data_IF_268450242089
#
_entry.id   IF_268450242089
#
_cell.length_a   1.000
_cell.length_b   1.000
_cell.length_c   1.000
_cell.angle_alpha   90.00
_cell.angle_beta   90.00
_cell.angle_gamma   90.00
#
_symmetry.space_group_name_H-M   'P 1'
#
loop_
_entity.id
_entity.type
_entity.pdbx_description
1 polymer ?
#
# COMPACT_ATOMS: atom_id res chain seq x y z
N UNK A 1 -23.70 34.92 12.92
CA UNK A 1 -22.20 34.50 12.36
C UNK A 1 -22.20 33.80 11.32
N UNK A 2 -21.70 34.15 10.26
CA UNK A 2 -21.56 34.08 9.03
C UNK A 2 -20.58 32.21 8.50
N UNK A 3 -20.16 31.76 7.61
CA UNK A 3 -19.91 30.64 7.70
C UNK A 3 -18.84 31.46 7.34
N UNK A 4 -18.34 32.33 6.89
CA UNK A 4 -16.91 32.94 6.73
C UNK A 4 -16.09 33.21 8.43
N UNK A 5 -17.20 33.63 9.07
CA UNK A 5 -16.51 34.02 10.52
C UNK A 5 -15.80 32.80 11.57
N UNK A 6 -16.81 31.45 10.98
CA UNK A 6 -16.12 30.03 11.40
C UNK A 6 -14.41 30.28 11.23
N UNK A 7 -14.54 30.23 10.18
CA UNK A 7 -13.02 29.86 8.96
C UNK A 7 -11.66 30.80 9.67
N UNK A 8 -11.78 31.45 10.22
CA UNK A 8 -10.66 32.19 10.88
C UNK A 8 -10.65 32.41 12.01
N UNK A 9 -11.10 31.04 12.60
CA UNK A 9 -10.59 31.30 14.04
C UNK A 9 -9.64 29.50 13.97
N UNK A 10 -10.05 29.00 13.64
CA UNK A 10 -9.38 27.79 13.38
C UNK A 10 -7.89 27.26 12.55
N UNK A 11 -7.47 28.80 11.83
CA UNK A 11 -6.30 29.59 11.52
C UNK A 11 -5.50 30.11 12.29
N UNK A 12 -5.73 30.66 13.52
CA UNK A 12 -5.12 31.61 14.20
C UNK A 12 -4.59 30.43 15.79
N UNK A 13 -5.39 29.63 15.88
CA UNK A 13 -4.85 28.60 17.11
C UNK A 13 -4.04 27.72 16.93
N UNK A 14 -3.36 27.18 15.76
CA UNK A 14 -2.63 25.97 15.37
C UNK A 14 -0.92 26.60 15.12
N UNK A 15 -0.38 27.68 15.97
CA UNK A 15 0.81 28.13 15.92
C UNK A 15 1.48 26.40 16.72
N UNK A 16 2.59 25.92 16.31
CA UNK A 16 2.75 24.50 17.13
C UNK A 16 3.70 25.10 18.33
N UNK A 17 3.55 24.42 18.92
CA UNK A 17 3.84 24.70 20.71
C UNK A 17 4.04 22.91 21.23
N UNK A 18 4.66 22.12 21.13
CA UNK A 18 4.39 20.58 21.46
C UNK A 18 5.12 20.08 20.52
N UNK A 19 6.55 19.63 21.80
CA UNK A 19 7.39 18.53 20.74
C UNK A 19 6.98 16.82 20.50
N UNK A 20 7.23 17.04 18.90
CA UNK A 20 7.33 15.79 18.29
C UNK A 20 7.69 14.62 19.17
N UNK A 21 7.22 13.33 19.83
CA UNK A 21 7.80 12.30 20.35
C UNK A 21 8.47 11.76 19.40
N UNK A 22 9.42 11.46 18.82
CA UNK A 22 10.02 10.34 17.43
C UNK A 22 9.72 9.08 17.94
N UNK A 23 8.59 8.29 17.25
CA UNK A 23 8.99 7.00 17.21
C UNK A 23 10.12 6.79 16.40
N UNK A 24 10.57 5.78 16.55
CA UNK A 24 11.72 4.80 15.72
C UNK A 24 11.28 4.35 14.74
N UNK A 25 11.20 4.77 13.25
CA UNK A 25 11.57 3.81 11.81
C UNK A 25 11.78 2.36 12.34
N UNK A 26 11.06 1.42 12.41
CA UNK A 26 11.78 0.06 11.79
C UNK A 26 11.69 0.15 10.43
N UNK A 27 13.00 -0.10 10.49
CA UNK A 27 13.27 -0.40 8.70
C UNK A 27 12.01 -0.88 7.91
N UNK A 28 11.18 -0.53 7.51
CA UNK A 28 11.00 -1.02 6.23
C UNK A 28 12.00 -0.52 5.08
N UNK A 29 12.70 -1.54 5.01
CA UNK A 29 13.34 -1.66 3.79
C UNK A 29 12.71 -1.10 2.41
N UNK A 30 12.66 0.14 2.05
CA UNK A 30 12.44 0.16 0.51
C UNK A 30 13.38 -0.34 -0.16
N UNK A 31 13.58 -1.56 -0.22
CA UNK A 31 14.59 -2.25 -1.08
C UNK A 31 13.98 -1.87 -2.49
N UNK A 32 14.76 -1.35 -3.77
CA UNK A 32 14.48 -1.19 -5.24
C UNK A 32 14.47 -2.37 -5.40
N UNK A 33 12.93 -2.89 -6.30
CA UNK A 33 12.75 -4.56 -5.97
C UNK A 33 13.60 -4.28 -7.62
N UNK A 34 14.74 -4.84 -7.83
CA UNK A 34 15.14 -5.55 -8.85
C UNK A 34 15.15 -6.93 -9.02
N UNK A 35 14.83 -7.63 -10.46
CA UNK A 35 14.30 -9.14 -11.09
C UNK A 35 15.65 -9.35 -11.87
N UNK A 36 16.12 -10.63 -10.82
CA UNK A 36 17.64 -11.33 -11.77
C UNK A 36 17.19 -11.51 -12.72
N UNK A 37 18.31 -11.36 -13.82
CA UNK A 37 18.27 -12.46 -14.99
C UNK A 37 18.82 -13.43 -14.77
N UNK A 38 18.45 -14.63 -15.59
CA UNK A 38 18.89 -15.98 -16.03
C UNK A 38 20.48 -15.88 -15.67
N UNK A 39 21.40 -15.27 -16.47
CA UNK A 39 22.76 -15.04 -16.21
C UNK A 39 23.54 -14.44 -15.03
N UNK A 40 22.83 -13.62 -14.25
CA UNK A 40 22.98 -12.98 -12.80
C UNK A 40 22.72 -14.36 -11.83
N UNK A 41 21.76 -15.10 -11.93
CA UNK A 41 21.18 -16.60 -11.17
C UNK A 41 22.09 -17.37 -11.52
N UNK A 42 22.92 -18.01 -12.49
CA UNK A 42 23.60 -18.34 -12.45
C UNK A 42 24.67 -18.28 -12.09
N UNK A 43 25.93 -16.90 -12.29
CA UNK A 43 26.70 -16.30 -12.22
C UNK A 43 26.34 -16.72 -10.13
N UNK A 44 25.54 -16.65 -9.22
CA UNK A 44 25.26 -16.70 -8.15
C UNK A 44 25.44 -17.57 -7.57
N UNK A 45 24.37 -18.88 -8.69
CA UNK A 45 24.65 -20.26 -8.41
C UNK A 45 26.34 -20.36 -8.50
N UNK A 46 27.04 -20.26 -9.18
CA UNK A 46 29.02 -20.33 -9.38
C UNK A 46 29.15 -19.89 -8.63
N UNK A 47 29.18 -18.69 -8.20
CA UNK A 47 29.62 -18.03 -6.81
C UNK A 47 29.68 -18.49 -5.69
N UNK A 48 28.98 -19.44 -5.16
CA UNK A 48 28.03 -20.58 -4.28
C UNK A 48 28.23 -21.65 -4.36
N UNK A 49 29.01 -22.32 -5.38
CA UNK A 49 29.38 -23.49 -5.88
C UNK A 49 28.54 -24.37 -5.48
N UNK A 50 26.88 -23.95 -6.22
CA UNK A 50 25.80 -25.07 -5.56
C UNK A 50 25.37 -25.39 -7.09
N UNK A 51 26.19 -26.36 -7.71
CA UNK A 51 25.61 -26.63 -9.33
C UNK A 51 24.67 -27.88 -8.74
N UNK A 52 24.01 -28.51 -7.98
CA UNK A 52 23.54 -29.37 -7.28
C UNK A 52 21.78 -28.80 -6.86
N UNK A 53 22.15 -27.49 -6.71
CA UNK A 53 20.45 -26.76 -6.63
C UNK A 53 20.14 -26.40 -7.81
N UNK A 54 19.11 -26.84 -8.14
CA UNK A 54 18.05 -26.25 -9.38
C UNK A 54 17.79 -25.12 -9.38
N UNK A 55 17.55 -24.42 -10.29
CA UNK A 55 17.43 -22.74 -10.89
C UNK A 55 16.39 -23.24 -11.43
N UNK A 56 15.30 -22.49 -10.29
CA UNK A 56 13.99 -22.41 -11.08
C UNK A 56 13.50 -20.65 -11.77
N UNK A 57 14.12 -20.00 -12.40
CA UNK A 57 13.89 -18.80 -13.31
C UNK A 57 12.54 -18.48 -12.96
N UNK A 58 11.44 -19.02 -13.60
CA UNK A 58 10.63 -18.39 -13.27
C UNK A 58 9.72 -17.87 -11.68
N UNK A 59 10.53 -18.35 -11.05
CA UNK A 59 10.32 -18.11 -9.32
C UNK A 59 11.47 -17.10 -8.76
N UNK A 60 13.13 -17.65 -9.26
CA UNK A 60 14.01 -16.54 -8.91
C UNK A 60 14.26 -15.37 -9.26
N UNK A 61 13.48 -15.56 -10.78
CA UNK A 61 13.74 -14.07 -11.25
C UNK A 61 13.45 -13.05 -10.55
N UNK A 62 11.96 -13.02 -9.10
CA UNK A 62 11.36 -12.22 -8.41
C UNK A 62 12.66 -11.66 -7.15
N UNK A 63 13.58 -12.65 -7.36
CA UNK A 63 14.11 -12.65 -5.50
C UNK A 63 15.30 -11.27 -6.00
N UNK A 64 15.18 -11.05 -4.61
CA UNK A 64 16.69 -9.68 -4.20
C UNK A 64 18.21 -10.75 -4.55
N UNK A 65 19.05 -10.00 -5.11
CA UNK A 65 20.55 -10.81 -5.11
C UNK A 65 20.40 -11.45 -3.72
N UNK A 66 20.36 -10.77 -2.47
CA UNK A 66 20.88 -11.30 -0.97
C UNK A 66 19.65 -12.58 -1.21
N UNK A 67 18.48 -12.47 -1.52
CA UNK A 67 17.51 -13.66 -1.43
C UNK A 67 18.15 -15.14 -2.41
N UNK A 68 18.76 -14.39 -3.61
CA UNK A 68 18.97 -15.36 -4.29
C UNK A 68 20.42 -16.55 -3.71
N UNK A 69 21.40 -15.37 -3.29
CA UNK A 69 22.56 -15.86 -2.27
C UNK A 69 22.20 -16.92 -1.15
N UNK A 70 21.12 -16.28 -0.06
CA UNK A 70 20.85 -16.94 0.64
C UNK A 70 20.12 -18.35 0.19
N UNK A 71 19.31 -18.59 -0.66
CA UNK A 71 18.97 -19.66 -1.11
C UNK A 71 19.95 -20.79 -1.38
N UNK A 72 21.20 -20.33 -2.63
CA UNK A 72 22.36 -20.97 -2.64
C UNK A 72 23.17 -21.35 -1.60
N UNK A 73 23.45 -20.90 -0.96
CA UNK A 73 24.33 -21.00 0.60
C UNK A 73 23.48 -21.82 1.62
N UNK A 74 21.87 -21.92 1.25
CA UNK A 74 21.98 -23.22 2.25
C UNK A 74 20.83 -23.81 1.62
N UNK A 75 21.81 -24.38 -0.04
CA UNK A 75 21.56 -25.72 -0.86
C UNK A 75 20.26 -25.96 -0.98
N UNK A 76 19.76 -24.67 -0.70
CA UNK A 76 17.90 -24.61 -1.70
C UNK A 76 17.04 -24.67 -0.43
N UNK A 77 17.60 -24.78 1.09
CA UNK A 77 16.60 -24.93 2.06
C UNK A 77 15.80 -23.45 2.36
N UNK A 78 16.47 -22.58 1.93
CA UNK A 78 16.15 -20.81 2.59
C UNK A 78 15.27 -20.72 1.67
N UNK A 79 14.19 -20.78 1.29
CA UNK A 79 13.60 -19.48 -0.02
C UNK A 79 12.90 -18.94 0.04
N UNK A 80 13.02 -17.45 -0.45
CA UNK A 80 12.54 -16.23 0.44
C UNK A 80 10.41 -16.13 0.28
N UNK A 81 10.31 -15.73 1.47
CA UNK A 81 9.22 -15.34 1.50
C UNK A 81 8.12 -14.83 0.10
N UNK A 82 7.11 -15.34 -0.72
CA UNK A 82 6.31 -15.10 -1.98
C UNK A 82 6.02 -13.59 -1.74
N UNK A 83 6.25 -12.64 -2.75
CA UNK A 83 5.65 -11.96 -2.69
C UNK A 83 3.82 -11.78 -2.53
N UNK A 84 2.91 -11.38 -1.71
CA UNK A 84 1.90 -11.68 -1.54
C UNK A 84 0.78 -10.30 -1.66
N UNK A 85 0.33 -10.15 -2.71
CA UNK A 85 -0.95 -9.73 -3.32
C UNK A 85 -2.45 -10.12 -2.97
N UNK A 86 -3.10 -9.27 -1.79
CA UNK A 86 -4.46 -9.67 -1.53
C UNK A 86 -5.18 -8.98 -1.67
N UNK A 87 -6.64 -8.99 -2.11
CA UNK A 87 -7.59 -8.16 -2.81
C UNK A 87 -8.82 -8.82 -1.93
N UNK A 88 -9.62 -7.83 -1.35
CA UNK A 88 -11.08 -7.71 -1.11
C UNK A 88 -11.87 -6.65 -1.60
N UNK A 89 -13.41 -6.60 -1.40
CA UNK A 89 -13.92 -5.56 -2.01
C UNK A 89 -14.17 -4.44 -0.58
N UNK A 90 -14.30 -4.88 0.13
CA UNK A 90 -14.89 -4.62 1.56
C UNK A 90 -13.58 -3.91 2.31
N UNK A 91 -13.45 -2.89 3.84
CA UNK A 91 -12.72 -2.63 4.41
C UNK A 91 -12.01 -3.78 5.16
N UNK A 92 -10.64 -4.08 5.15
CA UNK A 92 -10.21 -5.07 6.22
C UNK A 92 -9.78 -4.67 7.80
N UNK A 93 -9.97 -3.13 7.63
CA UNK A 93 -9.50 -2.67 8.96
C UNK A 93 -10.19 -0.98 8.92
N UNK A 94 -10.59 -1.04 10.40
CA UNK A 94 -11.53 0.65 10.43
C UNK A 94 -10.49 1.49 10.55
N UNK A 95 -9.06 1.45 10.69
CA UNK A 95 -8.23 2.86 9.87
C UNK A 95 -7.91 3.19 8.91
N UNK A 96 -8.74 2.61 7.85
CA UNK A 96 -8.80 2.56 6.65
C UNK A 96 -10.04 3.25 5.74
N UNK A 97 -11.00 3.75 7.01
CA UNK A 97 -12.01 4.81 7.02
C UNK A 97 -11.55 6.29 7.03
N UNK A 98 -11.67 6.80 6.63
CA UNK A 98 -12.08 8.79 7.20
C UNK A 98 -12.88 8.67 8.62
N UNK A 99 -11.91 9.59 9.14
CA UNK A 99 -13.01 10.29 10.04
C UNK A 99 -13.95 10.71 9.47
N UNK A 100 -15.33 9.88 10.52
CA UNK A 100 -16.49 10.59 10.52
C UNK A 100 -17.03 11.75 10.16
N UNK A 101 -16.39 12.69 10.85
CA UNK A 101 -16.49 13.93 10.17
C UNK A 101 -16.09 14.63 9.64
N UNK A 102 -14.84 14.12 8.34
CA UNK A 102 -14.68 14.41 7.16
C UNK A 102 -15.60 13.56 5.74
N UNK A 103 -16.54 12.60 6.44
CA UNK A 103 -17.28 12.19 5.86
C UNK A 103 -18.79 13.29 5.64
N UNK A 104 -19.22 12.96 4.42
CA UNK A 104 -20.31 14.15 3.53
C UNK A 104 -21.43 13.49 4.48
N UNK A 105 -22.09 14.32 5.15
CA UNK A 105 -23.56 14.04 6.18
C UNK A 105 -24.15 13.29 6.09
N UNK A 106 -24.83 12.53 4.28
CA UNK A 106 -25.36 11.53 4.06
C UNK A 106 -25.10 10.28 4.14
N UNK A 107 -23.58 10.22 3.90
CA UNK A 107 -22.79 9.18 4.27
C UNK A 107 -22.06 8.46 5.72
N UNK A 108 -22.00 9.31 6.28
CA UNK A 108 -21.35 9.40 7.83
C UNK A 108 -21.67 8.15 8.76
N UNK A 109 -23.20 7.94 8.70
CA UNK A 109 -23.71 7.17 9.53
C UNK A 109 -23.99 5.55 9.15
N UNK A 110 -23.90 5.49 8.07
CA UNK A 110 -23.82 4.28 7.01
C UNK A 110 -22.83 3.89 6.64
N UNK A 111 -21.53 4.52 6.24
CA UNK A 111 -21.21 4.06 4.91
C UNK A 111 -19.67 2.59 6.43
N UNK A 112 -19.73 3.54 7.59
CA UNK A 112 -18.74 2.45 8.57
C UNK A 112 -19.53 1.33 8.95
N UNK A 113 -20.79 1.41 9.12
CA UNK A 113 -21.49 -0.03 9.16
C UNK A 113 -21.68 -1.02 8.30
N UNK A 114 -21.33 -0.47 6.96
CA UNK A 114 -21.01 -1.58 5.82
C UNK A 114 -20.24 -1.50 5.70
N UNK A 115 -18.77 -1.02 5.46
CA UNK A 115 -17.76 -1.26 4.80
C UNK A 115 -16.76 -2.30 5.65
N UNK A 116 -16.99 -2.90 6.38
CA UNK A 116 -15.83 -3.31 7.17
C UNK A 116 -16.45 -4.72 7.62
N UNK A 117 -15.09 -6.00 7.57
CA UNK A 117 -15.85 -7.60 8.15
C UNK A 117 -14.12 -7.82 8.81
N UNK A 118 -14.82 -8.17 10.39
CA UNK A 118 -14.41 -8.90 11.49
C UNK A 118 -13.47 -10.39 10.78
N UNK A 119 -13.96 -10.75 9.96
CA UNK A 119 -13.28 -12.01 9.54
C UNK A 119 -12.47 -11.75 8.52
N UNK A 120 -12.57 -10.83 7.45
CA UNK A 120 -11.49 -10.30 6.98
C UNK A 120 -10.02 -9.63 7.64
N UNK A 121 -10.88 -8.81 8.09
CA UNK A 121 -9.43 -8.13 9.40
C UNK A 121 -8.66 -9.41 9.96
N UNK A 122 -9.12 -10.32 10.29
CA UNK A 122 -8.41 -11.87 10.75
C UNK A 122 -7.47 -12.29 9.73
N UNK A 123 -8.38 -12.11 8.44
CA UNK A 123 -7.51 -12.90 7.61
C UNK A 123 -6.34 -12.32 7.08
N UNK A 124 -6.53 -11.24 7.20
CA UNK A 124 -5.44 -10.24 6.36
C UNK A 124 -4.48 -10.12 7.90
N UNK A 125 -4.84 -10.41 9.23
CA UNK A 125 -3.70 -10.55 9.63
C UNK A 125 -2.78 -11.50 9.90
N UNK A 126 -3.41 -12.69 10.06
CA UNK A 126 -2.60 -13.51 9.13
C UNK A 126 -1.70 -13.99 8.23
N UNK A 127 -2.37 -13.56 7.21
CA UNK A 127 -1.88 -13.91 5.88
C UNK A 127 -0.87 -12.87 6.06
N UNK A 128 -0.55 -11.48 6.42
CA UNK A 128 0.42 -10.50 6.54
C UNK A 128 0.77 -10.33 5.00
N UNK A 129 -0.13 -9.78 4.25
CA UNK A 129 0.52 -9.49 2.64
C UNK A 129 1.21 -8.40 2.63
N UNK A 130 1.97 -8.50 1.84
CA UNK A 130 2.82 -7.04 0.90
C UNK A 130 1.59 -6.22 0.83
N UNK A 131 0.18 -6.38 0.27
CA UNK A 131 0.00 -5.29 -0.48
C UNK A 131 -1.37 -6.11 0.07
N UNK A 132 -2.67 -5.21 0.52
CA UNK A 132 -3.95 -5.58 0.42
C UNK A 132 -4.79 -4.41 -0.80
N UNK A 133 -5.44 -4.98 -1.29
CA UNK A 133 -6.05 -3.75 -2.54
C UNK A 133 -7.23 -3.86 -1.80
N UNK A 134 -8.09 -2.87 -1.31
CA UNK A 134 -9.63 -2.81 -0.62
C UNK A 134 -10.31 -1.74 -1.98
N UNK A 135 -11.90 -1.82 -1.87
CA UNK A 135 -12.30 -0.73 -2.06
C UNK A 135 -13.85 -0.51 -1.69
N UNK A 136 -14.78 -0.44 -2.30
CA UNK A 136 -16.02 -0.48 -1.63
C UNK A 136 -16.36 1.31 -1.35
N UNK A 137 -15.44 1.77 -0.49
CA UNK A 137 -15.89 3.08 0.01
C UNK A 137 -16.20 4.21 -1.11
N UNK A 138 -15.30 4.00 -1.75
CA UNK A 138 -15.08 5.18 -3.25
C UNK A 138 -14.21 6.49 -2.47
N UNK A 139 -13.35 5.98 -1.62
CA UNK A 139 -12.08 7.21 -1.45
C UNK A 139 -11.02 6.26 -1.41
N UNK A 140 -10.26 7.18 -1.74
CA UNK A 140 -9.04 6.89 -2.48
C UNK A 140 -8.12 6.44 -0.93
N UNK A 141 -6.93 5.61 -1.08
CA UNK A 141 -6.17 5.20 0.09
C UNK A 141 -5.07 4.69 -0.32
N UNK A 142 -4.14 5.23 0.39
CA UNK A 142 -2.49 4.65 0.09
C UNK A 142 -1.74 4.49 1.37
N UNK A 143 -1.85 3.61 2.24
CA UNK A 143 -1.68 3.87 3.25
C UNK A 143 -0.46 2.49 4.04
N UNK A 144 0.54 2.82 4.97
CA UNK A 144 0.91 1.70 5.15
C UNK A 144 0.55 1.46 6.88
N UNK A 145 0.52 0.27 7.29
CA UNK A 145 -0.36 0.15 8.77
C UNK A 145 0.32 -1.52 8.61
N UNK A 146 0.95 -1.61 10.17
CA UNK A 146 1.42 -2.69 10.77
C UNK A 146 2.26 -3.28 9.95
N UNK A 147 3.28 -3.23 8.78
CA UNK A 147 4.05 -3.29 7.54
C UNK A 147 2.99 -4.21 6.10
N UNK A 148 1.72 -3.50 6.19
CA UNK A 148 1.03 -4.16 5.07
C UNK A 148 0.64 -2.57 4.36
N UNK A 149 0.74 -2.68 2.99
CA UNK A 149 0.38 -1.54 2.44
C UNK A 149 -0.86 -1.98 2.17
N UNK A 150 -1.96 -1.22 2.75
CA UNK A 150 -3.62 -0.85 2.08
C UNK A 150 -3.55 0.14 0.90
N UNK A 151 -4.46 -0.11 -0.02
CA UNK A 151 -4.78 0.64 -1.29
C UNK A 151 -6.23 0.58 -1.86
N UNK A 152 -7.07 1.59 -2.25
CA UNK A 152 -7.90 1.43 -2.64
C UNK A 152 -7.99 2.70 -3.47
N UNK A 153 -7.90 2.30 -4.82
CA UNK A 153 -8.34 2.85 -6.04
C UNK A 153 -9.42 3.12 -6.46
N UNK A 154 -10.50 3.35 -6.25
CA UNK A 154 -11.57 3.29 -6.95
C UNK A 154 -12.15 4.52 -7.95
N UNK A 155 -12.93 3.69 -8.96
CA UNK A 155 -12.64 4.78 -9.97
C UNK A 155 -13.98 5.80 -9.79
N UNK A 156 -15.07 5.64 -9.43
CA UNK A 156 -16.50 5.67 -8.87
C UNK A 156 -17.08 5.84 -9.72
N UNK A 157 -18.67 6.72 -9.68
CA UNK A 157 -19.31 7.06 -10.75
C UNK A 157 -19.13 8.60 -11.49
N UNK A 158 -19.80 9.27 -12.40
CA UNK A 158 -19.41 9.95 -13.23
C UNK A 158 -19.33 11.25 -12.76
N UNK A 159 -20.35 11.31 -11.51
CA UNK A 159 -20.73 12.36 -10.22
C UNK A 159 -19.71 12.58 -9.38
N UNK A 160 -18.80 11.81 -9.20
CA UNK A 160 -17.78 11.25 -8.05
C UNK A 160 -16.38 11.57 -8.61
N UNK A 161 -16.06 11.41 -10.02
CA UNK A 161 -15.04 11.78 -10.76
C UNK A 161 -14.88 13.57 -11.28
N UNK A 162 -15.87 14.46 -10.91
CA UNK A 162 -16.28 15.49 -10.73
C UNK A 162 -14.81 16.12 -9.69
N UNK A 163 -14.56 17.05 -10.58
CA UNK A 163 -13.12 17.81 -9.73
C UNK A 163 -14.34 18.33 -8.06
N UNK A 164 -13.02 17.83 -7.29
CA UNK A 164 -13.54 18.41 -5.78
C UNK A 164 -14.05 17.39 -4.99
N UNK A 165 -14.68 16.25 -5.88
CA UNK A 165 -15.18 14.96 -5.46
C UNK A 165 -14.35 13.70 -4.89
N UNK A 166 -14.48 12.55 -4.71
CA UNK A 166 -13.91 11.40 -4.13
C UNK A 166 -13.42 11.04 -4.50
N UNK A 167 -13.61 10.62 -6.08
CA UNK A 167 -12.42 10.14 -6.72
C UNK A 167 -12.07 10.11 -8.46
N UNK A 168 -11.76 12.00 -8.25
CA UNK A 168 -11.72 12.71 -8.95
C UNK A 168 -10.19 12.22 -9.29
N UNK A 169 -9.35 12.15 -8.59
CA UNK A 169 -8.16 11.90 -8.59
C UNK A 169 -7.68 10.68 -9.11
N UNK A 170 -8.21 9.61 -8.76
CA UNK A 170 -8.63 8.30 -9.65
C UNK A 170 -8.92 8.25 -10.72
N UNK A 171 -10.12 8.87 -11.28
CA UNK A 171 -10.20 8.87 -12.61
C UNK A 171 -9.84 10.05 -13.67
N UNK A 172 -8.43 10.76 -12.91
CA UNK A 172 -7.46 11.47 -13.81
C UNK A 172 -6.37 10.72 -13.69
N UNK A 173 -6.31 9.78 -12.82
CA UNK A 173 -4.50 8.88 -12.75
C UNK A 173 -5.01 7.91 -13.44
N UNK A 174 -5.97 7.40 -14.13
CA UNK A 174 -6.27 6.37 -14.60
C UNK A 174 -6.16 4.91 -13.65
N UNK A 175 -5.72 3.66 -14.47
CA UNK A 175 -5.18 2.54 -13.12
C UNK A 175 -4.15 3.01 -13.07
N UNK A 176 -3.96 2.14 -11.57
CA UNK A 176 -3.23 2.23 -11.14
C UNK A 176 -2.27 0.85 -11.85
N UNK A 177 -0.82 1.43 -11.90
CA UNK A 177 -0.33 -0.16 -12.06
C UNK A 177 0.66 -0.73 -10.62
N UNK A 178 -0.12 -1.76 -10.04
CA UNK A 178 0.24 -1.99 -8.39
C UNK A 178 1.88 -2.78 -8.77
N UNK A 179 1.70 -3.67 -9.45
CA UNK A 179 2.61 -4.77 -9.42
C UNK A 179 3.26 -4.95 -11.18
N UNK A 180 4.34 -4.61 -11.53
CA UNK A 180 5.55 -4.80 -12.85
C UNK A 180 6.31 -5.99 -12.93
N UNK A 181 5.96 -6.73 -13.45
CA UNK A 181 6.87 -7.83 -13.27
C UNK A 181 7.87 -8.04 -14.22
N UNK A 182 7.67 -7.02 -15.52
CA UNK A 182 8.62 -6.56 -16.63
C UNK A 182 9.66 -5.56 -16.14
N UNK A 183 9.16 -4.27 -15.21
CA UNK A 183 9.87 -3.55 -14.19
C UNK A 183 10.09 -4.04 -12.59
N UNK A 184 10.39 -5.46 -12.91
CA UNK A 184 11.20 -5.84 -11.26
C UNK A 184 9.86 -5.87 -9.95
N UNK A 185 8.94 -5.51 -10.20
CA UNK A 185 7.37 -5.66 -8.79
C UNK A 185 7.86 -4.13 -8.63
N UNK A 186 8.31 -3.64 -9.21
CA UNK A 186 8.26 -1.99 -8.99
C UNK A 186 6.81 -1.83 -8.35
N UNK A 187 5.91 -1.95 -6.89
CA UNK A 187 5.10 -1.63 -6.44
C UNK A 187 5.18 0.19 -6.26
N UNK A 188 4.63 0.84 -7.13
CA UNK A 188 4.55 2.53 -7.38
C UNK A 188 5.19 3.16 -5.59
N UNK A 189 5.73 3.82 -5.48
CA UNK A 189 6.00 4.58 -4.02
C UNK A 189 4.45 5.02 -3.39
N UNK A 190 4.65 5.06 -2.17
CA UNK A 190 3.53 5.35 -1.20
C UNK A 190 2.80 6.75 -2.22
N UNK A 191 1.57 6.28 -2.67
CA UNK A 191 1.10 7.34 -3.50
C UNK A 191 0.96 8.90 -2.43
N UNK A 192 1.51 9.39 -2.49
CA UNK A 192 1.38 11.01 -1.36
C UNK A 192 0.75 11.49 -1.78
N UNK A 193 -0.70 12.32 -1.82
CA UNK A 193 -1.47 12.95 -2.15
C UNK A 193 -0.61 14.67 -2.18
N UNK A 194 -0.33 15.31 -3.28
CA UNK A 194 -0.03 16.79 -2.59
C UNK A 194 -1.08 17.37 -1.82
N UNK A 195 -0.31 18.52 -1.39
CA UNK A 195 -0.52 18.95 0.08
C UNK A 195 -2.13 19.62 -0.52
N UNK A 196 -3.17 19.73 -1.33
CA UNK A 196 -4.18 20.56 -1.46
C UNK A 196 -4.98 19.14 -1.63
N UNK A 197 -5.08 17.81 -1.82
CA UNK A 197 -5.74 16.76 -1.51
C UNK A 197 -6.18 16.04 0.23
N UNK A 198 -5.38 16.85 1.57
CA UNK A 198 -6.37 16.74 2.52
C UNK A 198 -7.09 17.84 3.09
N UNK A 199 -7.36 18.17 2.30
CA UNK A 199 -9.13 19.45 2.35
C UNK A 199 -10.41 18.89 1.83
N UNK A 200 -10.46 17.54 1.35
CA UNK A 200 -11.51 16.81 1.16
C UNK A 200 -12.63 16.42 2.90
#
# INVERSE_FOLDING_TARGET
MTEAQTWKLLNETTKPGGAAREVPASAATTGQWRSLSLDEIREIQQEMMADDVPIDFEQMRFWSRDEALMFFESGGLHQPRPLIISVSHMLPREELLLDKQLLKPGIRNLLPKVSGSIYLERQIRRLMPDVHLCGHTHIPVDEMLEGVRYIQWPLGNPKQQKPGNETHITSCGGFLCLFDGMRHGEVPHLWTPSHELRRV
#
